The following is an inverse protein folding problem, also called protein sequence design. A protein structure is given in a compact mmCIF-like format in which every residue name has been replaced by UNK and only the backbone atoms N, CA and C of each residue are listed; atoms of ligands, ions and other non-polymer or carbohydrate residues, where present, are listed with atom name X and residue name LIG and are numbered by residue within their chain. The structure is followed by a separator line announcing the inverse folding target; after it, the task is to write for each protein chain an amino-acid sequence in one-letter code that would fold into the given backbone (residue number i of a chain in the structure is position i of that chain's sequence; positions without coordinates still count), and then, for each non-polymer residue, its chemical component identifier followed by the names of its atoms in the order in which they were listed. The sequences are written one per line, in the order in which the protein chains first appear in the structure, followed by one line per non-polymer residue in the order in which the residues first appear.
data_IF_469500010259
#
_entry.id   IF_469500010259
#
_cell.length_a   1.000
_cell.length_b   1.000
_cell.length_c   1.000
_cell.angle_alpha   90.00
_cell.angle_beta   90.00
_cell.angle_gamma   90.00
#
_symmetry.space_group_name_H-M   'P 1'
#
loop_
_entity.id
_entity.type
_entity.pdbx_description
1 polymer ?
#
# COMPACT_ATOMS: atom_id res chain seq x y z
N UNK A 1 34.77 1.35 -16.30
CA UNK A 1 34.32 2.72 -16.79
C UNK A 1 32.89 2.55 -17.72
N UNK A 2 31.91 2.12 -17.01
CA UNK A 2 30.90 2.24 -17.80
C UNK A 2 30.64 3.54 -18.86
N UNK A 3 30.14 3.65 -19.58
CA UNK A 3 30.30 4.65 -20.94
C UNK A 3 28.84 5.22 -20.17
N UNK A 4 29.25 6.75 -19.71
CA UNK A 4 28.07 7.21 -19.45
C UNK A 4 26.96 7.48 -20.30
N UNK A 5 27.76 7.32 -21.73
CA UNK A 5 26.80 7.94 -22.98
C UNK A 5 25.61 6.47 -22.85
N UNK A 6 26.02 5.03 -22.41
CA UNK A 6 25.72 3.73 -22.92
C UNK A 6 24.23 3.87 -21.35
N UNK A 7 24.76 4.51 -20.57
CA UNK A 7 24.16 4.37 -19.38
C UNK A 7 22.76 5.40 -19.51
N UNK A 8 22.86 6.61 -20.17
CA UNK A 8 22.13 7.36 -20.38
C UNK A 8 20.85 6.96 -21.15
N UNK A 9 21.57 6.15 -22.43
CA UNK A 9 20.29 6.13 -23.62
C UNK A 9 19.11 4.42 -22.75
N UNK A 10 20.00 3.68 -22.30
CA UNK A 10 19.77 2.95 -21.07
C UNK A 10 18.25 3.21 -20.44
N UNK A 11 18.91 4.26 -19.70
CA UNK A 11 17.81 4.53 -18.55
C UNK A 11 16.76 5.67 -19.32
N UNK A 12 16.83 6.27 -20.73
CA UNK A 12 16.02 7.01 -20.96
C UNK A 12 14.93 5.68 -21.57
N UNK A 13 15.58 5.12 -22.26
CA UNK A 13 14.46 3.87 -22.80
C UNK A 13 14.16 3.32 -21.69
N UNK A 14 14.54 3.05 -20.33
CA UNK A 14 13.94 2.25 -19.45
C UNK A 14 12.64 3.53 -19.39
N UNK A 15 12.82 4.44 -18.67
CA UNK A 15 11.94 5.61 -18.82
C UNK A 15 10.47 5.77 -19.64
N UNK A 16 11.44 6.08 -20.33
CA UNK A 16 10.10 6.17 -21.95
C UNK A 16 9.50 5.14 -22.12
N UNK A 17 9.83 3.43 -21.92
CA UNK A 17 9.16 2.38 -21.71
C UNK A 17 8.31 2.21 -20.54
N UNK A 18 8.34 2.22 -19.67
CA UNK A 18 7.74 2.52 -18.50
C UNK A 18 6.50 3.76 -19.03
N UNK A 19 6.83 4.84 -18.96
CA UNK A 19 5.72 5.73 -19.73
C UNK A 19 4.68 5.07 -20.71
N UNK A 20 5.50 4.05 -21.59
CA UNK A 20 4.81 3.94 -22.64
C UNK A 20 3.65 2.59 -21.91
N UNK A 21 3.88 1.77 -21.37
CA UNK A 21 3.81 0.54 -20.32
C UNK A 21 2.40 1.08 -19.53
N UNK A 22 2.87 2.13 -18.57
CA UNK A 22 1.76 2.95 -18.09
C UNK A 22 0.59 3.09 -19.05
N UNK A 23 0.76 3.80 -20.22
CA UNK A 23 -0.30 4.51 -20.74
C UNK A 23 -1.15 3.78 -21.82
N UNK A 24 -0.92 2.18 -22.20
CA UNK A 24 -1.23 1.30 -22.31
C UNK A 24 -2.27 0.95 -21.28
N UNK A 25 -1.77 0.63 -20.12
CA UNK A 25 -2.37 -0.35 -18.74
C UNK A 25 -3.80 0.74 -18.43
N UNK A 26 -3.45 1.86 -18.60
CA UNK A 26 -4.18 2.71 -18.44
C UNK A 26 -5.47 3.14 -19.44
N UNK A 27 -5.20 2.92 -20.64
CA UNK A 27 -6.29 2.92 -21.42
C UNK A 27 -7.07 1.71 -21.29
N UNK A 28 -6.86 0.30 -20.78
CA UNK A 28 -7.41 -0.84 -20.58
C UNK A 28 -8.20 -1.24 -19.49
N UNK A 29 -7.89 -0.15 -18.71
CA UNK A 29 -8.07 0.34 -17.04
C UNK A 29 -7.56 -0.80 -16.27
N UNK A 30 -6.16 -0.92 -16.17
CA UNK A 30 -5.61 -1.94 -15.78
C UNK A 30 -4.18 -1.08 -14.59
N UNK A 31 -3.69 -1.11 -13.29
CA UNK A 31 -2.88 -0.79 -12.85
C UNK A 31 -1.44 -1.38 -14.28
N UNK A 32 -0.49 -0.40 -14.08
CA UNK A 32 0.78 -0.59 -14.69
C UNK A 32 1.62 -0.95 -14.16
N UNK A 33 1.51 -1.41 -12.63
CA UNK A 33 2.45 -2.19 -11.58
C UNK A 33 2.69 -4.10 -12.31
N UNK A 34 1.47 -4.87 -12.46
CA UNK A 34 1.91 -5.97 -13.13
C UNK A 34 3.02 -5.88 -14.15
N UNK A 35 2.56 -4.96 -15.73
CA UNK A 35 3.07 -4.60 -16.63
C UNK A 35 4.60 -4.54 -16.49
N UNK A 36 5.05 -3.57 -15.27
CA UNK A 36 6.00 -2.90 -14.65
C UNK A 36 7.12 -4.16 -14.35
N UNK A 37 6.46 -5.09 -13.73
CA UNK A 37 6.81 -6.74 -13.06
C UNK A 37 7.50 -7.49 -14.20
N UNK A 38 6.25 -7.47 -15.36
CA UNK A 38 6.84 -8.05 -16.56
C UNK A 38 7.39 -7.63 -17.44
N UNK A 39 7.84 -6.31 -17.48
CA UNK A 39 8.59 -5.37 -18.25
C UNK A 39 10.33 -6.02 -17.41
N UNK A 40 10.23 -6.02 -16.32
CA UNK A 40 11.28 -6.17 -15.69
C UNK A 40 11.99 -7.87 -16.07
N UNK A 41 10.68 -9.11 -16.03
CA UNK A 41 11.22 -10.12 -16.12
C UNK A 41 11.61 -10.18 -17.20
N UNK A 42 11.30 -9.81 -18.27
CA UNK A 42 11.44 -9.82 -19.70
C UNK A 42 13.08 -9.03 -20.30
N UNK A 43 13.47 -8.00 -19.66
CA UNK A 43 14.44 -7.61 -19.57
C UNK A 43 15.56 -7.69 -18.46
N UNK A 44 15.69 -8.68 -17.58
CA UNK A 44 16.22 -8.98 -16.66
C UNK A 44 17.59 -10.08 -16.85
N UNK A 45 17.90 -10.93 -15.63
CA UNK A 45 19.04 -11.63 -16.09
C UNK A 45 18.06 -13.00 -16.70
N UNK A 46 18.11 -13.77 -17.36
CA UNK A 46 17.50 -14.58 -17.94
C UNK A 46 16.32 -14.41 -19.10
N UNK A 47 16.64 -12.90 -19.15
CA UNK A 47 15.21 -12.30 -19.89
C UNK A 47 15.76 -12.46 -21.32
N UNK A 48 15.00 -11.62 -22.38
CA UNK A 48 14.82 -11.37 -24.06
C UNK A 48 16.06 -10.79 -23.94
N UNK A 49 16.33 -9.79 -23.43
CA UNK A 49 17.42 -8.84 -23.57
C UNK A 49 17.90 -7.88 -22.03
N UNK A 50 18.96 -8.47 -21.73
CA UNK A 50 19.51 -7.86 -20.24
C UNK A 50 20.10 -6.95 -20.34
N UNK A 51 19.51 -6.18 -19.53
CA UNK A 51 19.91 -4.34 -19.39
C UNK A 51 21.01 -4.76 -18.05
N UNK A 52 21.92 -4.91 -18.27
CA UNK A 52 23.28 -4.73 -17.58
C UNK A 52 24.50 -3.61 -16.75
N UNK A 53 24.15 -2.26 -18.00
CA UNK A 53 24.77 -1.04 -17.59
C UNK A 53 24.25 -0.40 -16.54
N UNK A 54 22.95 -0.70 -16.39
CA UNK A 54 21.79 0.21 -15.55
C UNK A 54 21.63 -0.43 -14.13
N UNK A 55 22.03 -1.37 -13.75
CA UNK A 55 21.41 -2.45 -12.60
C UNK A 55 22.08 -1.52 -11.58
N UNK A 56 23.17 -1.28 -11.41
CA UNK A 56 23.17 -0.28 -9.72
C UNK A 56 22.23 0.94 -9.73
N UNK A 57 22.23 1.72 -10.43
CA UNK A 57 21.09 3.15 -10.75
C UNK A 57 19.31 2.49 -9.89
N UNK A 58 19.65 1.39 -11.12
CA UNK A 58 17.72 0.68 -11.18
C UNK A 58 17.54 0.50 -9.28
N UNK A 59 18.65 -0.36 -8.66
CA UNK A 59 18.61 -0.46 -7.34
C UNK A 59 18.85 -0.05 -6.16
N UNK A 60 19.54 1.10 -6.91
CA UNK A 60 19.28 2.51 -5.49
C UNK A 60 18.15 3.25 -5.79
N UNK A 61 17.70 3.50 -7.13
CA UNK A 61 16.05 3.69 -7.09
C UNK A 61 15.21 3.37 -7.14
N UNK A 62 14.91 1.97 -6.74
CA UNK A 62 14.17 1.12 -6.26
C UNK A 62 14.42 1.28 -4.44
N UNK A 63 15.16 1.61 -3.68
CA UNK A 63 15.20 1.73 -2.83
C UNK A 63 14.64 3.67 -1.98
N UNK A 64 14.93 4.33 -3.15
CA UNK A 64 14.23 5.35 -3.24
C UNK A 64 12.48 5.69 -2.92
N UNK A 65 12.69 4.32 -4.27
CA UNK A 65 11.32 4.30 -4.45
C UNK A 65 10.13 3.62 -3.34
N UNK A 66 10.96 2.70 -2.83
CA UNK A 66 10.27 2.09 -1.26
C UNK A 66 10.14 3.28 -0.27
N UNK A 67 11.39 3.96 -0.16
CA UNK A 67 11.19 5.16 0.81
C UNK A 67 10.49 6.33 0.66
N UNK A 68 9.82 6.26 -0.55
CA UNK A 68 9.19 7.75 -1.16
C UNK A 68 7.58 6.62 -1.06
N UNK A 69 7.19 5.66 -0.66
CA UNK A 69 5.98 4.94 -0.99
C UNK A 69 5.63 4.94 0.73
N UNK A 70 6.48 4.88 1.29
CA UNK A 70 6.52 4.78 2.74
C UNK A 70 6.28 5.91 3.14
N UNK A 71 6.90 7.06 2.77
CA UNK A 71 6.59 8.60 3.17
C UNK A 71 5.26 8.73 3.08
N UNK A 72 5.00 8.48 1.87
CA UNK A 72 3.57 8.98 1.25
C UNK A 72 2.32 8.35 1.86
N UNK A 73 2.81 7.24 2.32
CA UNK A 73 1.99 6.81 3.24
C UNK A 73 1.76 7.50 4.42
N UNK A 74 2.94 7.24 5.06
CA UNK A 74 3.11 8.37 6.22
C UNK A 74 2.18 9.65 6.28
N UNK A 75 2.61 10.43 5.52
CA UNK A 75 1.64 11.66 5.33
C UNK A 75 0.81 11.18 5.22
N UNK A 76 -0.54 10.58 4.66
CA UNK A 76 -1.88 10.04 4.56
C UNK A 76 -2.33 10.21 6.06
N UNK A 77 -1.86 10.18 7.31
CA UNK A 77 -1.89 9.40 8.67
C UNK A 77 -1.38 10.50 9.31
N UNK A 78 -2.17 11.37 10.28
CA UNK A 78 -1.84 11.87 11.61
C UNK A 78 -1.45 10.70 12.86
N UNK A 79 -0.54 11.08 13.65
CA UNK A 79 -0.37 10.12 14.62
C UNK A 79 -0.81 9.90 15.68
N UNK A 80 -2.18 10.69 15.53
CA UNK A 80 -3.29 10.81 16.81
C UNK A 80 -4.03 9.72 16.12
N UNK A 81 -4.23 9.56 14.54
CA UNK A 81 -5.24 8.26 13.56
C UNK A 81 -4.29 7.35 13.74
N UNK A 82 -3.44 7.38 13.72
CA UNK A 82 -2.29 6.39 13.74
C UNK A 82 -2.68 5.10 15.12
N UNK A 83 -2.99 5.57 16.69
CA UNK A 83 -3.22 5.45 17.33
C UNK A 83 -5.06 5.21 17.82
N UNK A 84 -5.46 5.95 17.12
CA UNK A 84 -6.67 5.05 16.98
C UNK A 84 -7.48 4.17 16.33
N UNK A 85 -6.85 4.08 14.42
CA UNK A 85 -6.98 2.68 13.99
C UNK A 85 -5.98 1.84 15.29
N UNK A 86 -5.23 1.60 15.83
CA UNK A 86 -4.30 0.49 16.45
C UNK A 86 -5.57 0.39 17.60
N UNK A 87 -6.04 1.49 18.12
CA UNK A 87 -7.30 0.62 19.27
C UNK A 87 -8.43 -0.21 18.79
N UNK A 88 -8.92 0.61 17.46
CA UNK A 88 -9.85 -0.24 17.07
C UNK A 88 -9.98 -1.00 15.79
N UNK A 89 -8.96 -1.28 15.37
CA UNK A 89 -8.61 -1.90 14.41
C UNK A 89 -8.06 -3.39 15.07
N UNK A 90 -7.23 -2.88 16.11
CA UNK A 90 -6.08 -4.73 16.55
C UNK A 90 -6.99 -5.43 16.32
N UNK A 91 -8.13 -6.46 16.54
CA UNK A 91 -8.42 -7.38 16.40
C UNK A 91 -9.13 -7.84 15.12
N UNK A 92 -8.96 -6.77 14.00
CA UNK A 92 -8.99 -7.21 12.61
C UNK A 92 -7.17 -7.56 11.99
N UNK A 93 -6.72 -6.56 12.61
CA UNK A 93 -5.41 -6.78 12.60
C UNK A 93 -4.38 -8.48 12.85
N UNK A 94 -5.48 -8.67 14.36
CA UNK A 94 -5.15 -10.69 14.64
C UNK A 94 -5.46 -11.14 14.07
N UNK A 95 -6.79 -10.85 13.69
CA UNK A 95 -7.27 -12.39 12.40
C UNK A 95 -6.48 -11.84 11.28
N UNK A 96 -6.02 -10.85 10.85
CA UNK A 96 -5.40 -10.62 9.44
C UNK A 96 -4.62 -11.59 10.02
N UNK A 97 -3.38 -11.53 10.65
CA UNK A 97 -1.80 -11.96 10.39
C UNK A 97 -2.28 -13.72 11.05
N UNK A 98 -3.17 -14.18 11.59
CA UNK A 98 -3.38 -15.80 12.00
C UNK A 98 -3.88 -16.45 10.59
N UNK A 99 -5.23 -15.97 9.92
CA UNK A 99 -5.83 -15.94 8.86
C UNK A 99 -4.50 -16.32 7.24
N UNK A 100 -3.47 -14.93 7.35
CA UNK A 100 -2.42 -14.90 6.36
C UNK A 100 -1.36 -15.13 6.80
N UNK A 101 -0.83 -15.25 7.52
CA UNK A 101 0.25 -15.88 8.21
C UNK A 101 0.53 -17.19 8.05
N UNK A 102 -0.58 -18.03 8.50
CA UNK A 102 -0.74 -19.60 8.82
C UNK A 102 -0.38 -19.99 7.27
N UNK A 103 -1.50 -19.96 5.95
CA UNK A 103 -1.28 -20.46 5.10
C UNK A 103 0.57 -20.58 4.34
N UNK A 104 1.10 -19.70 4.34
CA UNK A 104 3.16 -19.58 4.74
C UNK A 104 3.73 -19.92 5.28
N UNK A 105 3.13 -19.92 6.61
CA UNK A 105 3.93 -20.90 7.35
C UNK A 105 4.05 -21.86 7.37
N UNK A 106 2.70 -22.44 7.37
CA UNK A 106 2.08 -24.46 7.05
C UNK A 106 2.85 -24.76 5.67
N UNK A 107 2.58 -23.99 4.35
CA UNK A 107 3.19 -24.36 3.32
C UNK A 107 4.94 -24.11 3.44
N UNK A 108 5.71 -23.22 3.62
CA UNK A 108 7.22 -23.48 4.28
C UNK A 108 7.19 -24.77 5.09
N UNK A 109 6.82 -25.55 6.22
CA UNK A 109 7.03 -26.09 7.16
C UNK A 109 6.38 -28.03 6.38
N UNK A 110 5.74 -27.67 5.50
CA UNK A 110 5.44 -28.89 4.46
C UNK A 110 6.32 -28.99 3.25
N UNK A 111 6.81 -27.94 2.67
CA UNK A 111 8.18 -27.74 2.14
C UNK A 111 9.50 -28.46 2.82
N UNK A 112 9.41 -28.66 3.51
CA UNK A 112 10.82 -29.11 4.76
C UNK A 112 11.64 -27.68 5.16
N UNK A 113 10.72 -26.60 5.06
CA UNK A 113 11.87 -25.26 4.86
C UNK A 113 12.50 -24.50 6.39
N UNK A 114 11.95 -25.92 7.40
CA UNK A 114 12.15 -25.24 9.13
C UNK A 114 11.50 -24.18 8.95
N UNK A 115 11.80 -24.11 10.27
CA UNK A 115 11.04 -22.90 11.63
C UNK A 115 11.39 -21.60 10.85
N UNK A 116 12.33 -20.93 9.79
CA UNK A 116 13.03 -19.99 9.59
C UNK A 116 12.77 -19.22 8.56
N UNK A 117 12.31 -20.88 7.57
CA UNK A 117 11.34 -20.59 6.69
C UNK A 117 9.74 -20.12 6.74
N UNK A 118 9.35 -20.75 7.90
CA UNK A 118 8.16 -20.93 7.95
C UNK A 118 7.70 -19.29 8.34
N UNK A 119 8.93 -18.87 9.13
CA UNK A 119 8.10 -17.14 9.59
C UNK A 119 8.27 -16.51 8.29
N UNK A 120 9.57 -16.69 7.71
CA UNK A 120 9.72 -15.87 6.08
C UNK A 120 8.42 -15.99 5.68
N UNK A 121 8.33 -17.11 4.52
CA UNK A 121 7.06 -17.51 4.04
C UNK A 121 5.74 -16.74 4.49
N UNK A 122 5.62 -17.09 5.95
CA UNK A 122 4.75 -16.57 6.86
C UNK A 122 4.39 -14.88 6.49
N UNK A 123 5.45 -14.13 6.78
CA UNK A 123 5.98 -12.77 6.58
C UNK A 123 5.18 -12.35 4.62
N UNK A 124 5.59 -13.07 3.88
CA UNK A 124 5.26 -13.21 2.56
C UNK A 124 3.87 -13.60 1.89
N UNK A 125 3.04 -13.75 3.21
CA UNK A 125 1.74 -14.21 2.85
C UNK A 125 0.66 -13.28 3.65
N UNK A 126 1.40 -12.68 4.47
CA UNK A 126 0.60 -11.86 5.40
C UNK A 126 -0.08 -10.59 4.79
N UNK A 127 1.46 -9.70 4.87
CA UNK A 127 1.27 -8.44 4.34
C UNK A 127 0.94 -8.21 2.90
N UNK A 128 -0.04 -7.33 3.08
CA UNK A 128 -1.06 -6.51 1.63
C UNK A 128 0.31 -5.76 1.24
N UNK A 129 -0.20 -5.43 -0.47
CA UNK A 129 0.69 -4.21 -0.57
C UNK A 129 -0.26 -3.00 -0.85
N UNK A 130 0.30 -1.68 0.24
CA UNK A 130 -0.64 -0.47 -0.02
C UNK A 130 -0.30 0.35 -1.04
N UNK A 131 0.77 0.31 -1.69
CA UNK A 131 0.69 1.05 -3.06
C UNK A 131 -0.23 0.27 -4.45
N UNK A 132 -0.36 -0.74 -3.92
CA UNK A 132 -1.31 -1.35 -5.41
C UNK A 132 -2.68 -1.16 -4.85
N UNK A 133 -3.10 -1.49 -3.94
CA UNK A 133 -4.45 -1.37 -3.09
C UNK A 133 -4.92 0.02 -2.88
N UNK A 134 -4.20 1.14 -2.77
CA UNK A 134 -4.04 2.53 -2.91
C UNK A 134 -4.48 2.63 -4.44
N UNK A 135 -3.43 2.17 -5.60
CA UNK A 135 -3.93 2.77 -6.99
C UNK A 135 -5.01 2.39 -7.20
N UNK A 136 -5.55 0.87 -7.02
CA UNK A 136 -6.51 -0.16 -7.49
C UNK A 136 -8.17 1.24 -6.67
N UNK A 137 -7.77 1.27 -5.11
CA UNK A 137 -8.84 2.44 -5.04
C UNK A 137 -9.18 3.39 -5.37
N UNK A 138 -8.40 4.07 -6.21
CA UNK A 138 -8.11 5.43 -6.91
C UNK A 138 -9.02 5.26 -8.36
N UNK A 139 -8.50 4.38 -8.78
CA UNK A 139 -8.69 3.54 -10.41
C UNK A 139 -10.07 3.47 -10.04
N UNK A 140 -10.90 2.69 -9.21
CA UNK A 140 -12.05 2.72 -9.18
C UNK A 140 -12.78 3.59 -8.69
N UNK A 141 -12.17 5.07 -8.00
CA UNK A 141 -13.03 5.57 -7.58
C UNK A 141 -14.00 5.60 -6.44
N UNK A 142 -13.12 5.10 -5.40
CA UNK A 142 -13.50 3.87 -4.02
C UNK A 142 -12.96 4.98 -2.80
N UNK A 143 -11.56 5.80 -3.20
CA UNK A 143 -11.29 6.67 -2.15
C UNK A 143 -12.13 7.26 -1.13
N UNK A 144 -14.05 7.75 -1.01
CA UNK A 144 -14.42 8.11 -0.71
C UNK A 144 -15.56 7.26 0.28
N UNK A 145 -15.59 5.95 0.07
CA UNK A 145 -16.42 4.69 0.33
C UNK A 145 -16.30 4.42 1.69
N UNK A 146 -17.28 4.26 2.10
CA UNK A 146 -17.50 3.80 3.63
C UNK A 146 -16.29 2.78 4.52
N UNK A 147 -16.05 1.74 3.34
CA UNK A 147 -15.10 1.05 3.33
C UNK A 147 -13.62 0.95 3.62
N UNK A 148 -13.25 2.15 2.94
CA UNK A 148 -12.20 2.80 3.04
C UNK A 148 -11.29 3.07 3.77
N UNK A 149 -11.93 3.55 4.88
CA UNK A 149 -10.53 4.19 6.47
C UNK A 149 -10.79 2.50 6.86
N UNK A 150 -11.52 1.36 6.89
CA UNK A 150 -11.29 0.03 7.67
C UNK A 150 -10.53 -0.67 7.04
N UNK A 151 -10.31 -0.80 5.29
CA UNK A 151 -9.30 -1.31 4.56
C UNK A 151 -7.81 -0.38 4.85
N UNK A 152 -7.85 0.62 4.87
CA UNK A 152 -6.54 1.53 5.30
C UNK A 152 -6.02 1.21 6.54
N UNK A 153 -6.90 0.92 7.90
CA UNK A 153 -7.06 0.89 9.12
C UNK A 153 -5.93 -0.87 8.95
N UNK A 154 -6.63 -1.78 8.11
CA UNK A 154 -6.08 -3.16 8.17
C UNK A 154 -4.43 -3.40 7.41
N UNK A 155 -4.38 -2.19 6.53
CA UNK A 155 -3.07 -1.75 5.84
C UNK A 155 -1.80 -1.45 7.20
N UNK A 156 -2.31 -0.23 7.68
CA UNK A 156 -2.01 0.41 8.86
C UNK A 156 -0.99 -0.70 9.98
N UNK A 157 -2.16 -1.19 10.23
CA UNK A 157 -1.86 -2.75 11.08
C UNK A 157 -0.91 -3.73 10.75
N UNK A 158 -1.25 -3.71 9.76
CA UNK A 158 0.27 -4.69 8.69
C UNK A 158 1.95 -4.09 8.61
N UNK A 159 1.51 -2.59 8.05
CA UNK A 159 2.83 -2.12 8.18
C UNK A 159 3.42 -1.38 9.29
N UNK A 160 2.64 -1.35 10.94
CA UNK A 160 3.15 -1.51 11.18
C UNK A 160 3.35 -2.15 12.53
N UNK A 161 2.90 -3.42 12.16
CA UNK A 161 3.39 -4.77 12.38
C UNK A 161 4.98 -5.11 11.84
N UNK A 162 4.97 -4.93 10.45
CA UNK A 162 6.55 -4.88 9.59
C UNK A 162 7.42 -4.06 10.33
N UNK A 163 7.27 -3.21 10.95
CA UNK A 163 8.58 -2.76 12.15
C UNK A 163 9.10 -3.13 12.80
N UNK A 164 8.09 -4.15 13.25
CA UNK A 164 8.63 -5.20 14.19
C UNK A 164 9.07 -6.40 13.73
N UNK A 165 8.50 -6.56 12.84
CA UNK A 165 8.56 -7.82 11.91
C UNK A 165 10.31 -8.76 11.65
N UNK A 166 10.09 -7.43 10.46
CA UNK A 166 11.93 -7.48 9.77
C UNK A 166 12.58 -7.42 10.87
N UNK A 167 12.72 -6.62 11.86
CA UNK A 167 14.01 -6.79 12.84
C UNK A 167 14.28 -8.26 13.19
N UNK A 168 12.97 -8.89 13.84
CA UNK A 168 13.10 -10.25 14.10
C UNK A 168 13.28 -11.63 13.56
N UNK A 169 12.79 -11.23 12.21
CA UNK A 169 13.04 -11.82 10.84
C UNK A 169 14.53 -12.17 10.46
N UNK A 170 15.03 -11.03 10.49
CA UNK A 170 16.01 -10.37 9.90
C UNK A 170 17.19 -11.35 11.45
N UNK A 171 16.96 -11.17 12.69
CA UNK A 171 17.53 -11.61 14.04
C UNK A 171 18.01 -13.45 14.26
N UNK A 172 16.58 -13.66 13.34
CA UNK A 172 16.59 -15.22 13.55
C UNK A 172 17.48 -15.55 11.99
N UNK A 173 17.28 -14.40 11.23
CA UNK A 173 18.09 -15.60 9.84
C UNK A 173 19.59 -15.37 9.95
N UNK A 174 20.21 -14.42 10.91
CA UNK A 174 21.31 -14.04 11.52
C UNK A 174 22.09 -14.84 12.63
N UNK A 175 20.99 -16.25 12.82
CA UNK A 175 21.17 -17.13 13.75
C UNK A 175 21.65 -16.46 15.08
N UNK A 176 21.37 -15.11 15.85
CA UNK A 176 21.49 -14.53 16.67
C UNK A 176 20.81 -14.73 17.98
N UNK A 177 21.44 -15.61 18.92
CA UNK A 177 21.13 -16.06 20.28
C UNK A 177 19.71 -15.48 20.63
N UNK A 178 18.90 -15.79 21.18
CA UNK A 178 17.99 -15.99 22.27
C UNK A 178 17.74 -14.10 22.68
N UNK A 179 19.12 -13.70 22.88
CA UNK A 179 19.55 -12.54 24.14
C UNK A 179 19.48 -11.90 23.10
N UNK A 180 20.57 -11.94 22.09
CA UNK A 180 21.14 -10.60 20.86
C UNK A 180 19.44 -10.95 19.84
N UNK A 181 18.49 -11.44 19.76
CA UNK A 181 17.11 -11.08 18.52
C UNK A 181 16.07 -10.17 19.89
N UNK A 182 16.26 -10.77 20.73
CA UNK A 182 15.74 -9.67 22.10
C UNK A 182 15.62 -7.98 22.18
N UNK A 183 17.08 -8.45 22.09
CA UNK A 183 18.29 -6.75 22.29
C UNK A 183 17.41 -6.05 20.82
N UNK A 184 17.79 -6.50 19.57
CA UNK A 184 17.41 -5.94 18.46
C UNK A 184 15.90 -5.46 18.07
N UNK A 185 14.91 -6.31 18.73
CA UNK A 185 13.25 -6.11 19.22
C UNK A 185 13.42 -4.98 19.93
N UNK A 186 13.86 -5.28 21.09
CA UNK A 186 13.78 -4.18 22.10
C UNK A 186 14.19 -2.71 21.27
N UNK A 187 14.96 -2.41 20.74
CA UNK A 187 15.96 -1.56 19.73
C UNK A 187 14.39 -1.00 19.07
N UNK A 188 14.73 -1.93 18.16
CA UNK A 188 13.18 -1.60 17.06
C UNK A 188 12.22 -0.83 17.68
N UNK A 189 11.75 -1.55 18.41
CA UNK A 189 10.10 -1.13 19.54
C UNK A 189 9.88 0.52 20.08
N UNK A 190 12.02 0.56 20.80
CA UNK A 190 12.26 1.66 21.24
C UNK A 190 12.07 2.62 20.40
N UNK A 191 12.75 2.41 19.20
CA UNK A 191 12.82 3.45 18.51
C UNK A 191 11.45 3.69 17.21
N UNK A 192 10.73 2.81 16.91
CA UNK A 192 9.73 3.29 16.69
C UNK A 192 8.80 3.58 17.60
N UNK A 193 8.69 3.72 18.81
CA UNK A 193 7.48 4.28 20.59
C UNK A 193 8.18 5.35 20.33
N UNK A 194 9.57 5.68 20.54
CA UNK A 194 10.22 6.96 20.57
C UNK A 194 10.13 8.00 19.04
N UNK A 195 9.74 7.35 18.30
CA UNK A 195 9.17 8.55 17.02
C UNK A 195 8.03 8.62 16.74
N UNK A 196 7.10 7.87 16.97
CA UNK A 196 5.63 7.93 17.59
C UNK A 196 5.97 8.87 19.01
N UNK A 197 5.84 8.29 20.02
CA UNK A 197 6.05 9.81 20.94
C UNK A 197 6.56 11.16 20.29
N UNK A 198 7.72 11.29 19.86
CA UNK A 198 7.92 12.51 18.84
C UNK A 198 6.91 13.34 18.48
N UNK A 199 6.38 12.33 17.32
CA UNK A 199 5.30 12.94 16.56
C UNK A 199 4.05 13.01 17.24
N UNK A 200 3.75 12.36 18.08
CA UNK A 200 2.46 12.47 19.13
C UNK A 200 2.89 13.98 19.68
N UNK A 201 3.90 14.07 20.14
CA UNK A 201 4.19 15.29 21.75
C UNK A 201 5.19 16.39 20.91
N UNK A 202 5.68 16.29 19.62
CA UNK A 202 6.03 17.28 18.70
C UNK A 202 5.81 17.91 17.67
N UNK A 203 4.89 16.96 16.80
CA UNK A 203 4.91 16.76 15.46
C UNK A 203 4.64 18.19 14.93
N UNK A 204 3.70 18.97 15.83
CA UNK A 204 3.85 20.41 14.82
C UNK A 204 5.13 21.33 15.38
N UNK A 205 5.94 20.98 16.06
CA UNK A 205 7.47 21.75 16.32
C UNK A 205 8.20 21.32 15.01
N UNK A 206 8.16 19.64 14.67
CA UNK A 206 8.62 19.27 13.65
C UNK A 206 7.83 19.78 12.01
N UNK A 207 7.12 19.89 12.49
CA UNK A 207 6.18 20.42 10.80
C UNK A 207 6.49 22.77 10.28
N UNK A 208 6.99 22.81 11.83
CA UNK A 208 7.20 24.17 11.50
C UNK A 208 9.14 24.26 11.36
N UNK A 209 9.63 23.21 11.58
CA UNK A 209 10.76 23.28 11.17
C UNK A 209 10.99 23.25 9.74
N UNK A 210 10.48 22.23 9.31
CA UNK A 210 10.57 21.67 8.15
C UNK A 210 9.94 22.69 7.04
N UNK A 211 8.62 23.88 7.72
CA UNK A 211 7.74 24.28 6.79
C UNK A 211 8.59 25.47 6.03
N UNK A 212 8.18 25.30 4.96
CA UNK A 212 8.87 26.54 4.20
C UNK A 212 7.69 27.04 3.04
N UNK A 213 7.61 28.34 2.73
CA UNK A 213 6.53 28.77 1.58
C UNK A 213 6.99 28.71 0.51
N UNK A 214 8.45 28.17 0.00
CA UNK A 214 9.25 28.28 -1.39
C UNK A 214 8.55 26.46 -1.41
N UNK A 215 8.24 25.89 -2.17
CA UNK A 215 8.18 24.58 -2.75
C UNK A 215 10.05 23.61 -3.19
N UNK A 216 10.55 24.58 -3.72
CA UNK A 216 11.97 23.78 -3.62
C UNK A 216 12.37 23.45 -2.06
N UNK A 217 12.45 24.24 -1.29
CA UNK A 217 13.19 24.05 -0.17
C UNK A 217 12.38 23.41 0.65
N UNK A 218 10.93 22.71 0.63
CA UNK A 218 9.92 22.10 1.08
C UNK A 218 10.39 20.44 0.82
N UNK A 219 10.18 20.70 -0.43
CA UNK A 219 10.59 19.43 -1.03
C UNK A 219 12.41 18.88 -0.73
N UNK A 220 13.33 19.69 -0.58
CA UNK A 220 14.48 19.43 -0.31
C UNK A 220 14.65 18.89 1.13
N UNK A 221 14.08 19.44 2.29
CA UNK A 221 14.49 19.36 3.24
C UNK A 221 13.39 17.89 3.54
N UNK A 222 12.04 17.92 3.45
CA UNK A 222 11.33 16.60 3.40
C UNK A 222 11.94 15.47 2.59
N UNK A 223 11.92 15.45 1.43
CA UNK A 223 13.29 14.39 0.72
C UNK A 223 14.39 14.27 1.70
N UNK A 224 15.31 15.25 1.91
CA UNK A 224 16.34 15.18 2.53
C UNK A 224 16.23 14.23 3.79
N UNK A 225 15.62 15.29 4.98
CA UNK A 225 15.20 14.19 6.37
C UNK A 225 14.51 12.94 6.16
N UNK A 226 13.93 12.61 5.19
CA UNK A 226 13.38 11.14 5.44
C UNK A 226 14.64 9.97 4.80
N UNK A 227 15.41 10.23 4.01
CA UNK A 227 16.46 9.48 3.53
C UNK A 227 17.50 9.41 4.28
N UNK A 228 17.29 10.65 4.98
CA UNK A 228 18.27 10.71 6.67
C UNK A 228 18.16 9.84 7.71
N UNK A 229 16.60 10.00 8.13
CA UNK A 229 15.98 8.71 8.95
C UNK A 229 15.94 7.63 8.89
N UNK A 230 16.09 7.15 7.40
CA UNK A 230 15.70 6.09 6.81
C UNK A 230 17.10 5.34 6.61
N UNK A 231 18.12 6.03 6.95
CA UNK A 231 19.63 5.64 6.27
C UNK A 231 19.81 5.33 7.62
N UNK A 232 19.64 6.12 8.47
CA UNK A 232 19.63 5.95 10.67
C UNK A 232 18.97 4.87 10.90
N UNK A 233 17.84 4.82 10.70
CA UNK A 233 16.96 3.70 10.60
C UNK A 233 17.42 2.51 10.52
N UNK A 234 18.09 2.04 8.93
CA UNK A 234 18.96 0.64 8.55
C UNK A 234 20.02 0.66 9.45
N UNK A 235 20.84 1.34 10.00
CA UNK A 235 22.01 1.41 10.66
C UNK A 235 21.89 0.91 11.96
N UNK A 236 20.15 1.18 12.75
CA UNK A 236 19.93 0.87 13.79
C UNK A 236 19.09 -0.88 13.74
N UNK A 237 19.25 -1.40 12.49
CA UNK A 237 18.83 -2.47 12.10
C UNK A 237 16.66 -2.23 11.87
N UNK A 238 16.76 -1.28 11.82
CA UNK A 238 15.07 -1.54 11.42
C UNK A 238 15.08 -0.94 10.12
N UNK A 239 14.14 -1.79 9.27
CA UNK A 239 14.04 -1.19 7.82
C UNK A 239 13.63 0.42 7.69
N UNK A 240 14.85 1.05 6.59
CA UNK A 240 14.55 1.73 5.96
C UNK A 240 12.95 2.85 5.50
N UNK A 241 11.88 1.11 4.86
CA UNK A 241 10.76 1.65 4.89
C UNK A 241 9.96 2.32 5.70
N UNK A 242 10.22 2.01 7.37
CA UNK A 242 9.92 1.93 8.31
C UNK A 242 10.37 3.49 8.59
N UNK A 243 11.42 4.16 8.85
CA UNK A 243 11.98 5.11 9.04
C UNK A 243 11.47 5.87 8.24
N UNK A 244 10.72 5.87 6.73
CA UNK A 244 10.35 7.27 5.99
C UNK A 244 8.76 6.79 6.46
N UNK A 245 8.39 5.99 6.56
CA UNK A 245 6.62 5.71 7.41
C UNK A 245 6.70 7.07 8.48
N UNK A 246 7.75 6.42 9.35
CA UNK A 246 7.62 7.27 10.79
C UNK A 246 7.62 9.13 10.23
N UNK A 247 8.49 9.60 9.68
CA UNK A 247 8.83 10.82 9.15
C UNK A 247 7.64 11.53 8.58
N UNK A 248 6.96 10.60 7.77
CA UNK A 248 5.73 10.98 7.21
C UNK A 248 4.41 11.47 8.16
N UNK A 249 4.32 10.28 9.06
CA UNK A 249 3.24 10.38 10.56
C UNK A 249 4.32 11.88 11.26
N UNK A 250 5.21 12.51 11.57
CA UNK A 250 5.09 12.99 11.81
C UNK A 250 5.13 14.15 11.66
N UNK A 251 5.45 14.51 10.33
CA UNK A 251 4.47 16.25 9.07
C UNK A 251 2.79 15.67 9.86
N UNK A 252 2.38 17.06 9.73
CA UNK A 252 1.00 17.24 9.96
C UNK A 252 0.45 18.85 9.34
N UNK A 253 -0.90 19.06 8.86
CA UNK A 253 -1.55 20.01 8.73
C UNK A 253 -0.80 20.22 6.85
N UNK A 254 -0.43 21.39 6.81
CA UNK A 254 -0.43 21.88 5.55
C UNK A 254 0.98 21.29 4.95
N UNK A 255 2.28 21.56 5.68
CA UNK A 255 3.17 20.82 5.73
C UNK A 255 3.22 19.58 4.59
N UNK A 256 2.34 18.68 5.69
CA UNK A 256 2.23 17.00 4.97
C UNK A 256 1.55 16.91 3.77
N UNK A 257 0.52 18.09 3.65
CA UNK A 257 -0.43 18.55 2.42
C UNK A 257 0.37 18.75 1.03
N UNK A 258 1.50 20.06 1.50
CA UNK A 258 2.51 20.23 0.78
C UNK A 258 3.37 19.64 0.08
N UNK A 259 4.41 18.82 0.59
CA UNK A 259 5.07 17.93 0.81
C UNK A 259 4.49 16.40 0.11
N UNK A 260 3.10 16.14 0.23
CA UNK A 260 2.48 14.93 -0.74
C UNK A 260 2.40 15.37 -1.90
N UNK A 261 2.25 17.06 -2.08
CA UNK A 261 2.14 16.83 -3.72
C UNK A 261 3.12 17.36 -4.58
N UNK A 262 4.38 17.43 -3.80
CA UNK A 262 6.00 17.99 -4.50
C UNK A 262 6.28 16.45 -4.37
N UNK A 263 6.25 15.54 -3.52
CA UNK A 263 7.11 14.64 -3.66
C UNK A 263 5.99 13.11 -4.66
N UNK A 264 4.90 13.47 -4.67
CA UNK A 264 4.05 12.39 -5.85
C UNK A 264 4.34 11.64 -6.78
N UNK A 265 4.82 12.66 -7.60
CA UNK A 265 5.34 12.54 -8.97
C UNK A 265 6.72 11.63 -8.74
N UNK A 266 7.54 11.77 -7.52
CA UNK A 266 8.84 11.45 -7.65
C UNK A 266 8.31 10.11 -7.26
N UNK A 267 7.77 9.92 -6.23
CA UNK A 267 6.64 8.31 -5.71
C UNK A 267 6.90 7.77 -7.20
N UNK A 268 5.73 7.89 -8.15
CA UNK A 268 5.34 7.53 -8.81
C UNK A 268 6.65 6.82 -10.03
N UNK A 269 7.69 7.70 -10.20
CA UNK A 269 8.80 7.75 -11.00
C UNK A 269 9.38 6.25 -10.38
N UNK A 270 9.67 6.49 -9.11
CA UNK A 270 10.55 5.59 -8.34
C UNK A 270 9.74 4.03 -7.99
N UNK A 271 8.38 4.37 -7.70
CA UNK A 271 8.19 3.08 -7.78
C UNK A 271 7.67 2.43 -8.83
N UNK A 272 7.64 3.14 -9.77
CA UNK A 272 8.27 2.16 -11.23
C UNK A 272 9.05 1.55 -11.74
N UNK A 273 10.33 2.27 -11.06
CA UNK A 273 11.77 1.79 -11.30
C UNK A 273 11.65 1.13 -10.16
N UNK A 274 11.11 1.18 -9.00
CA UNK A 274 11.45 -0.51 -7.78
C UNK A 274 10.66 -1.48 -8.68
N UNK A 275 9.27 -1.59 -9.36
CA UNK A 275 8.61 -2.74 -9.87
C UNK A 275 9.69 -3.51 -10.84
N UNK A 276 9.82 -2.39 -11.60
CA UNK A 276 10.81 -3.16 -12.61
C UNK A 276 12.38 -3.79 -12.27
N UNK A 277 13.05 -3.09 -11.53
CA UNK A 277 14.28 -3.89 -10.50
C UNK A 277 13.79 -5.18 -10.07
N UNK A 278 12.30 -5.20 -9.09
CA UNK A 278 12.11 -6.30 -8.95
C UNK A 278 11.68 -7.62 -10.03
N UNK A 279 11.25 -7.37 -11.28
CA UNK A 279 11.27 -8.27 -11.82
C UNK A 279 12.07 -8.36 -12.73
N UNK A 280 13.52 -7.45 -12.88
CA UNK A 280 14.72 -7.59 -13.35
C UNK A 280 15.83 -8.73 -12.45
N UNK A 281 15.83 -8.47 -11.50
CA UNK A 281 16.00 -9.44 -10.43
C UNK A 281 15.67 -10.50 -10.00
N UNK A 282 14.61 -11.62 -11.10
CA UNK A 282 13.96 -12.81 -11.39
C UNK A 282 14.60 -13.44 -12.41
N UNK A 283 15.39 -14.54 -12.15
CA UNK A 283 14.82 -15.25 -13.13
C UNK A 283 14.08 -15.91 -13.95
N UNK A 284 13.26 -15.65 -14.99
CA UNK A 284 12.15 -16.44 -15.81
C UNK A 284 11.84 -17.73 -15.43
N UNK A 285 13.27 -18.18 -15.79
CA UNK A 285 13.05 -20.05 -15.63
C UNK A 285 13.48 -21.11 -14.37
N UNK A 286 13.25 -19.62 -13.06
CA UNK A 286 13.13 -19.99 -12.16
C UNK A 286 11.47 -20.11 -11.67
N UNK A 287 10.55 -20.04 -12.51
CA UNK A 287 9.45 -19.42 -12.32
C UNK A 287 8.67 -20.37 -12.64
N UNK A 288 8.39 -21.57 -13.58
CA UNK A 288 7.99 -22.68 -13.99
C UNK A 288 7.64 -23.95 -12.50
N UNK A 289 8.83 -24.27 -11.93
CA UNK A 289 8.60 -25.30 -11.15
C UNK A 289 7.74 -24.94 -9.90
N UNK A 290 7.52 -23.66 -9.50
CA UNK A 290 7.21 -23.08 -8.33
C UNK A 290 5.65 -22.50 -8.50
N UNK A 291 5.34 -22.16 -9.94
CA UNK A 291 3.90 -21.92 -10.31
C UNK A 291 3.04 -22.56 -9.38
N UNK A 292 2.53 -24.10 -9.54
CA UNK A 292 1.78 -24.82 -8.80
C UNK A 292 1.70 -24.61 -7.59
N UNK A 293 2.45 -24.76 -6.44
CA UNK A 293 2.73 -24.32 -4.94
C UNK A 293 2.07 -22.91 -4.81
N UNK A 294 2.66 -21.60 -5.85
CA UNK A 294 2.67 -20.56 -6.08
C UNK A 294 1.15 -20.50 -5.93
N UNK A 295 0.46 -20.72 -7.10
CA UNK A 295 -0.93 -20.70 -7.40
C UNK A 295 -1.74 -21.23 -6.23
N UNK A 296 -1.54 -22.53 -5.64
CA UNK A 296 -2.19 -23.29 -4.96
C UNK A 296 -2.57 -22.13 -3.78
N UNK A 297 -1.16 -21.43 -2.79
CA UNK A 297 -0.79 -20.68 -1.85
C UNK A 297 -1.93 -18.95 -1.83
N UNK A 298 -1.59 -18.85 -3.51
CA UNK A 298 -2.25 -17.70 -4.03
C UNK A 298 -3.95 -17.96 -3.53
N UNK A 299 -4.36 -18.74 -4.25
CA UNK A 299 -5.94 -19.49 -3.97
C UNK A 299 -6.32 -19.30 -2.36
N UNK A 300 -5.54 -20.03 -1.34
CA UNK A 300 -5.73 -20.03 0.10
C UNK A 300 -5.88 -18.92 0.64
N UNK A 301 -5.05 -17.73 0.12
CA UNK A 301 -4.66 -16.59 0.75
C UNK A 301 -5.71 -15.43 -0.10
N UNK A 302 -6.29 -15.34 -0.90
CA UNK A 302 -6.86 -14.99 -1.77
C UNK A 302 -8.34 -14.68 -0.72
N UNK A 303 -8.87 -16.44 -0.41
CA UNK A 303 -10.12 -16.66 0.27
C UNK A 303 -10.15 -16.01 1.75
N UNK A 304 -8.96 -16.07 2.61
CA UNK A 304 -8.84 -15.53 3.96
C UNK A 304 -8.10 -14.07 3.62
N UNK A 305 -7.82 -13.62 2.77
CA UNK A 305 -8.01 -11.91 2.59
C UNK A 305 -9.34 -11.49 2.58
N UNK A 306 -9.71 -12.12 1.52
CA UNK A 306 -11.49 -11.77 0.90
C UNK A 306 -12.03 -11.64 2.30
N UNK A 307 -11.92 -12.90 3.23
CA UNK A 307 -12.91 -13.08 5.01
C UNK A 307 -12.49 -11.87 5.19
N UNK A 308 -10.89 -11.63 5.60
CA UNK A 308 -10.26 -10.71 6.36
C UNK A 308 -11.22 -9.04 6.62
N UNK A 309 -10.72 -9.35 4.97
CA UNK A 309 -11.57 -7.82 5.19
C UNK A 309 -12.40 -7.47 4.99
N UNK A 310 -13.84 -8.46 4.86
CA UNK A 310 -15.22 -8.56 5.03
C UNK A 310 -15.57 -8.86 6.36
N UNK A 311 -14.75 -9.21 7.11
CA UNK A 311 -14.39 -9.56 8.54
C UNK A 311 -14.75 -8.19 9.76
N UNK A 312 -13.38 -7.06 8.73
CA UNK A 312 -13.02 -6.16 9.50
C UNK A 312 -13.97 -5.28 9.06
N UNK A 313 -14.50 -4.98 7.79
CA UNK A 313 -15.51 -3.88 7.50
C UNK A 313 -16.80 -4.31 8.17
N UNK A 314 -17.50 -5.99 8.53
CA UNK A 314 -18.80 -6.02 9.50
C UNK A 314 -18.22 -5.41 10.55
N UNK A 315 -17.34 -6.15 11.34
CA UNK A 315 -16.90 -5.32 12.83
C UNK A 315 -16.76 -3.47 13.04
N UNK A 316 -17.31 -2.62 11.90
CA UNK A 316 -17.03 -1.65 11.26
C UNK A 316 -18.48 -1.23 11.54
N UNK A 317 -19.13 -2.09 11.06
CA UNK A 317 -20.75 -1.71 10.66
C UNK A 317 -21.16 -1.45 9.29
N UNK A 318 -19.84 -1.90 8.39
CA UNK A 318 -20.36 -1.28 7.09
C UNK A 318 -21.01 -2.24 6.37
N UNK A 319 -22.39 -1.75 5.58
CA UNK A 319 -23.02 -2.90 4.92
C UNK A 319 -22.53 -3.70 4.02
N UNK A 320 -23.65 -4.62 3.13
CA UNK A 320 -23.09 -6.16 2.77
C UNK A 320 -22.12 -5.58 1.42
N UNK A 321 -22.56 -5.03 0.39
CA UNK A 321 -21.56 -4.02 -0.28
C UNK A 321 -20.20 -4.04 -0.08
N UNK A 322 -19.86 -2.79 1.04
CA UNK A 322 -18.69 -2.29 1.29
C UNK A 322 -17.89 -3.75 2.15
N UNK A 323 -18.47 -4.81 2.65
CA UNK A 323 -18.13 -5.61 3.16
C UNK A 323 -17.29 -6.79 1.90
N UNK A 324 -17.61 -6.87 0.75
CA UNK A 324 -17.42 -7.53 -0.35
C UNK A 324 -15.98 -6.47 -1.12
N UNK A 325 -16.50 -5.56 -1.14
CA UNK A 325 -15.45 -4.55 -1.32
C UNK A 325 -13.90 -4.52 -0.80
N UNK A 326 -14.08 -4.58 0.31
CA UNK A 326 -13.02 -4.55 1.50
C UNK A 326 -12.27 -5.51 1.45
N UNK A 327 -13.08 -6.98 1.23
CA UNK A 327 -12.57 -7.90 0.94
C UNK A 327 -11.89 -8.36 -0.05
N UNK A 328 -12.59 -7.97 -1.23
CA UNK A 328 -11.78 -8.03 -2.23
C UNK A 328 -10.38 -6.95 -2.73
N UNK A 329 -10.61 -6.19 -2.14
CA UNK A 329 -9.45 -4.81 -2.27
C UNK A 329 -7.98 -5.12 -1.39
N UNK A 330 -8.12 -6.02 -0.24
CA UNK A 330 -7.14 -6.14 0.81
C UNK A 330 -6.33 -7.24 0.06
N UNK A 331 -6.86 -8.20 -1.58
CA UNK A 331 -6.15 -9.26 -1.79
C UNK A 331 -4.77 -9.16 -2.46
N UNK A 332 -4.25 -7.85 -2.93
CA UNK A 332 -3.15 -7.37 -3.76
C UNK A 332 -2.09 -7.76 -2.58
N UNK A 333 -0.79 -7.99 -3.52
CA UNK A 333 0.55 -7.94 -2.29
C UNK A 333 1.27 -7.70 -3.26
N UNK A 334 2.85 -7.49 -2.48
CA UNK A 334 3.74 -6.43 -3.78
C UNK A 334 5.48 -5.99 -2.81
N UNK A 335 6.01 -5.01 -2.72
CA UNK A 335 7.51 -5.15 -2.28
C UNK A 335 7.44 -5.53 -1.03
N UNK A 336 6.53 -5.44 -0.06
CA UNK A 336 7.20 -6.04 1.63
C UNK A 336 7.09 -7.52 1.37
N UNK A 337 6.31 -8.61 0.20
CA UNK A 337 6.64 -9.72 0.28
C UNK A 337 7.74 -10.00 0.32
N UNK A 338 8.30 -9.20 -1.13
CA UNK A 338 9.60 -9.62 -1.93
C UNK A 338 10.74 -9.35 -1.00
N UNK A 339 10.97 -8.20 -0.34
CA UNK A 339 11.82 -7.76 0.50
C UNK A 339 12.51 -9.42 1.95
N UNK A 340 10.99 -9.25 2.26
CA UNK A 340 11.17 -10.56 3.25
C UNK A 340 11.86 -11.64 2.32
N UNK A 341 11.14 -11.74 1.33
CA UNK A 341 11.99 -13.11 0.70
C UNK A 341 13.28 -12.81 0.38
N UNK A 342 13.62 -11.98 0.14
CA UNK A 342 14.87 -10.94 -0.54
C UNK A 342 15.66 -11.49 0.77
N UNK A 343 15.44 -10.62 1.78
CA UNK A 343 15.76 -11.39 3.19
C UNK A 343 16.19 -12.92 3.65
N UNK A 344 15.48 -13.70 3.31
CA UNK A 344 15.37 -15.00 3.78
C UNK A 344 16.20 -16.22 2.30
N UNK A 345 16.17 -15.40 1.43
CA UNK A 345 16.92 -16.34 0.30
C UNK A 345 18.46 -16.85 0.72
N UNK A 346 19.23 -16.09 1.29
CA UNK A 346 20.48 -16.72 1.89
C UNK A 346 20.19 -17.84 2.32
N UNK A 347 19.15 -18.06 3.21
CA UNK A 347 19.04 -19.14 4.35
C UNK A 347 18.17 -20.14 3.51
N UNK A 348 17.16 -19.73 3.02
CA UNK A 348 16.17 -20.39 2.11
C UNK A 348 16.01 -20.32 0.35
N UNK A 349 16.78 -20.58 -0.72
CA UNK A 349 16.91 -20.10 -1.64
C UNK A 349 15.95 -20.32 -2.84
N UNK A 350 15.08 -21.05 -2.14
CA UNK A 350 13.46 -21.31 -2.79
C UNK A 350 12.65 -20.45 -2.61
N UNK A 351 12.64 -19.55 -1.33
CA UNK A 351 11.83 -18.76 -1.22
C UNK A 351 11.63 -17.57 -1.94
N UNK A 352 12.69 -16.96 -3.11
CA UNK A 352 12.55 -16.34 -3.88
C UNK A 352 11.94 -16.35 -5.26
N UNK A 353 12.26 -17.70 -5.84
CA UNK A 353 11.39 -17.53 -6.94
C UNK A 353 10.05 -18.09 -6.76
N UNK A 354 9.52 -18.26 -5.30
CA UNK A 354 8.10 -18.82 -5.35
C UNK A 354 7.73 -17.64 -4.79
N UNK A 355 8.01 -16.55 -4.07
CA UNK A 355 7.33 -15.19 -3.42
C UNK A 355 6.91 -14.63 -4.92
N UNK A 356 8.08 -14.57 -5.56
CA UNK A 356 7.82 -13.44 -7.00
C UNK A 356 6.92 -14.55 -7.63
N UNK A 357 6.68 -15.83 -7.76
CA UNK A 357 5.44 -16.27 -8.61
C UNK A 357 4.37 -15.95 -8.05
N UNK A 358 4.57 -15.89 -6.96
CA UNK A 358 3.13 -15.79 -5.73
C UNK A 358 2.88 -14.23 -5.70
N UNK A 359 3.70 -13.54 -5.60
CA UNK A 359 3.62 -11.49 -5.86
C UNK A 359 2.96 -11.59 -7.11
N UNK A 360 3.22 -11.98 -8.44
CA UNK A 360 2.68 -11.53 -9.58
C UNK A 360 1.67 -12.34 -9.90
N UNK A 361 1.07 -13.53 -9.51
CA UNK A 361 -0.12 -13.65 -8.88
C UNK A 361 -1.01 -12.57 -8.73
N UNK A 362 -0.83 -12.52 -7.50
CA UNK A 362 -1.86 -12.05 -6.68
C UNK A 362 -1.33 -9.95 -7.04
N UNK A 363 -0.30 -9.54 -7.54
CA UNK A 363 -0.26 -8.47 -8.04
C UNK A 363 -1.79 -7.86 -9.18
N UNK A 364 -1.88 -8.98 -10.07
CA UNK A 364 -2.23 -9.13 -11.34
C UNK A 364 -4.02 -9.72 -10.41
N UNK A 365 -4.09 -10.36 -9.89
CA UNK A 365 -5.80 -11.05 -9.24
C UNK A 365 -6.32 -9.49 -8.39
N UNK A 366 -5.12 -9.55 -7.55
CA UNK A 366 -5.81 -7.99 -6.47
C UNK A 366 -6.61 -7.18 -7.24
N UNK A 367 -6.13 -6.59 -8.19
CA UNK A 367 -7.19 -5.44 -9.06
C UNK A 367 -8.49 -6.37 -9.39
N UNK A 368 -8.13 -7.40 -9.75
CA UNK A 368 -9.65 -8.27 -10.43
C UNK A 368 -10.42 -8.59 -9.59
N UNK A 369 -9.88 -9.15 -8.37
CA UNK A 369 -11.21 -9.54 -7.07
C UNK A 369 -11.28 -7.65 -6.41
N UNK A 370 -10.85 -7.01 -6.53
CA UNK A 370 -11.13 -5.41 -6.21
C UNK A 370 -13.03 -5.25 -6.99
N UNK A 371 -12.53 -5.02 -8.15
CA UNK A 371 -13.60 -5.04 -9.11
C UNK A 371 -14.66 -6.29 -9.22
N UNK A 372 -14.42 -7.42 -9.15
CA UNK A 372 -15.57 -8.31 -9.15
C UNK A 372 -16.20 -8.92 -7.79
N UNK A 373 -15.32 -8.76 -7.02
CA UNK A 373 -15.67 -9.46 -5.40
C UNK A 373 -17.56 -8.94 -5.20
N UNK A 374 -17.74 -7.88 -5.19
CA UNK A 374 -19.03 -7.56 -5.33
C UNK A 374 -20.19 -7.57 -5.68
N UNK A 375 -20.25 -7.78 -6.83
CA UNK A 375 -20.92 -8.23 -8.54
C UNK A 375 -21.29 -9.40 -8.00
N UNK A 376 -20.13 -10.38 -7.81
CA UNK A 376 -20.09 -11.84 -7.86
C UNK A 376 -21.13 -12.42 -6.47
N UNK A 377 -20.58 -12.00 -5.36
CA UNK A 377 -21.19 -12.21 -4.40
C UNK A 377 -22.52 -11.43 -4.16
N UNK A 378 -22.93 -10.67 -4.61
CA UNK A 378 -24.49 -10.12 -5.30
C UNK A 378 -25.45 -10.72 -6.13
N UNK A 379 -24.92 -11.57 -6.84
CA UNK A 379 -25.22 -12.79 -8.26
C UNK A 379 -25.78 -14.17 -7.29
N UNK A 380 -24.80 -14.30 -6.40
CA UNK A 380 -24.79 -15.31 -5.49
C UNK A 380 -25.93 -15.41 -4.29
N UNK A 381 -26.09 -14.18 -3.75
CA UNK A 381 -26.86 -13.33 -2.90
C UNK A 381 -28.29 -13.73 -3.65
N UNK A 382 -28.62 -13.19 -4.64
CA UNK A 382 -30.05 -13.06 -5.36
C UNK A 382 -30.18 -14.45 -6.00
N UNK A 383 -29.45 -15.22 -6.22
CA UNK A 383 -29.37 -16.93 -6.69
C UNK A 383 -29.62 -17.50 -5.16
N UNK A 384 -29.68 -17.32 -4.44
CA UNK A 384 -29.88 -17.89 -2.83
C UNK A 384 -31.51 -17.43 -2.75
N UNK A 385 -31.45 -15.96 -2.60
CA UNK A 385 -33.08 -15.49 -2.14
C UNK A 385 -34.43 -15.62 -3.22
N UNK A 386 -33.72 -16.51 -4.51
CA UNK A 386 -34.95 -17.24 -5.17
C UNK A 386 -34.94 -15.92 -6.19
N UNK A 387 -34.39 -15.00 -6.51
CA UNK A 387 -34.49 -14.41 -7.68
C UNK A 387 -35.47 -13.10 -7.06
N UNK A 388 -35.62 -12.22 -6.04
CA UNK A 388 -36.37 -11.08 -5.53
C UNK A 388 -35.20 -10.20 -5.83
N UNK A 389 -35.59 -9.38 -6.35
CA UNK A 389 -34.78 -8.32 -6.49
C UNK A 389 -35.27 -7.66 -5.47
N UNK A 390 -33.56 -6.66 -4.57
CA UNK A 390 -33.76 -5.88 -3.63
C UNK A 390 -34.23 -4.07 -4.17
N UNK A 391 -35.09 -4.57 -3.11
CA UNK A 391 -36.35 -3.39 -3.53
C UNK A 391 -35.71 -2.20 -2.43
N UNK A 392 -34.30 -1.98 -1.20
CA UNK A 392 -34.09 -1.29 -0.88
C UNK A 392 -33.00 -0.38 -1.51
N UNK A 393 -33.02 0.24 -2.56
CA UNK A 393 -32.46 1.56 -2.74
C UNK A 393 -33.08 2.48 -4.09
N UNK A 394 -34.21 3.58 -3.09
CA UNK A 394 -34.87 4.32 -3.86
C UNK A 394 -33.48 5.12 -4.01
N UNK A 395 -33.37 5.34 -5.56
CA UNK A 395 -32.43 6.46 -6.14
C UNK A 395 -32.68 7.67 -5.40
N UNK A 396 -31.71 8.65 -5.00
CA UNK A 396 -31.93 10.02 -4.64
C UNK A 396 -32.63 10.86 -6.08
N UNK A 397 -33.05 10.31 -6.84
CA UNK A 397 -34.21 11.10 -7.93
C UNK A 397 -35.35 10.55 -7.65
N UNK A 398 -36.01 9.34 -7.01
CA UNK A 398 -37.20 9.21 -6.47
C UNK A 398 -37.53 9.79 -5.44
N UNK A 399 -36.59 10.23 -4.68
CA UNK A 399 -37.00 10.97 -2.95
C UNK A 399 -37.20 12.93 -3.86
N UNK A 400 -36.29 13.07 -4.62
CA UNK A 400 -36.71 14.49 -5.48
C UNK A 400 -38.52 14.39 -6.46
N UNK A 401 -38.88 13.00 -6.70
CA UNK A 401 -40.27 13.59 -7.07
C UNK A 401 -41.58 13.18 -6.49
N UNK A 402 -41.06 12.59 -5.00
CA UNK A 402 -42.25 12.48 -3.72
C UNK A 402 -42.11 14.33 -3.09
N UNK A 403 -41.28 14.69 -3.16
CA UNK A 403 -41.84 16.47 -2.39
C UNK A 403 -42.49 16.94 -3.04
N UNK A 404 -43.53 17.55 -2.35
CA UNK A 404 -45.29 18.17 -2.27
C UNK A 404 -44.77 19.22 -3.21
N UNK A 405 -45.52 19.84 -4.27
CA UNK A 405 -45.16 20.90 -4.87
C UNK A 405 -45.89 22.15 -3.52
N UNK A 406 -45.23 23.14 -2.81
CA UNK A 406 -45.67 23.98 -2.29
C UNK A 406 -46.09 25.11 -3.39
N UNK A 407 -47.44 25.21 -3.70
CA UNK A 407 -48.29 26.20 -4.51
C UNK A 407 -47.80 27.46 -3.75
N UNK A 408 -46.78 28.05 -4.34
CA UNK A 408 -46.36 29.55 -4.39
C UNK A 408 -48.47 30.24 -4.38
N UNK A 409 -49.11 30.57 -3.40
CA UNK A 409 -50.01 30.73 -3.60
C UNK A 409 -50.02 32.57 -3.30
N UNK A 410 -50.64 33.06 -3.94
CA UNK A 410 -50.91 35.17 -3.87
C UNK A 410 -50.26 35.84 -2.77
N UNK A 411 -49.89 36.57 -3.23
CA UNK A 411 -49.76 37.38 -2.26
C UNK A 411 -49.00 39.03 -3.22
N UNK A 412 -49.52 39.16 -4.21
CA UNK A 412 -49.87 40.59 -4.40
C UNK A 412 -50.28 41.53 -3.03
N UNK A 413 -49.74 42.98 -3.03
CA UNK A 413 -50.07 44.61 -2.35
C UNK A 413 -48.40 44.44 -1.26
N UNK A 414 -47.37 45.06 -1.56
CA UNK A 414 -47.22 46.15 -0.95
C UNK A 414 -46.45 46.99 -1.91
N UNK A 415 -47.05 48.38 -2.03
CA UNK A 415 -46.25 49.52 -2.85
C UNK A 415 -45.09 49.90 -2.24
N UNK A 416 -43.98 50.49 -2.44
CA UNK A 416 -42.59 51.05 -2.22
C UNK A 416 -43.17 52.91 -1.57
N UNK A 417 -42.75 52.56 -0.63
CA UNK A 417 -42.69 54.41 0.39
C UNK A 417 -41.35 54.48 -0.23
N UNK A 418 -41.10 56.27 -0.44
CA UNK A 418 -40.51 56.70 -0.75
C UNK A 418 -39.16 57.32 0.33
N UNK A 419 -37.68 57.54 -0.19
CA UNK A 419 -36.93 57.58 1.07
C UNK A 419 -37.09 58.81 1.32
N UNK A 420 -36.66 58.92 2.46
CA UNK A 420 -36.45 60.58 3.35
C UNK A 420 -34.95 60.52 3.58
N UNK A 421 -34.37 61.59 3.23
CA UNK A 421 -32.86 62.38 3.48
C UNK A 421 -33.11 62.74 5.02
N UNK A 422 -31.80 63.00 5.80
CA UNK A 422 -31.36 63.36 6.96
C UNK A 422 -29.80 63.35 6.83
N UNK A 423 -29.15 63.71 6.63
CA UNK A 423 -28.44 65.42 7.50
C UNK A 423 -27.68 65.17 8.91
N UNK A 424 -26.26 64.95 8.32
CA UNK A 424 -25.96 65.83 9.09
C UNK A 424 -25.49 65.52 11.35
N UNK A 425 -23.93 64.79 11.34
CA UNK A 425 -23.44 65.78 12.02
C UNK A 425 -22.07 64.47 12.22
#
# INVERSE_FOLDING_TARGET
MHDTTALLVELGAVILGLGLIGRVAGRIGLSPIPLYLLAGLAFGHGGLIPLDASEEFTMVGAEIGVILLLLLLGLEYSASELVTSLKTQYPSGAVDFVLNATPGAVAALVLGWGPVGAVALAGVTWISSSGVIAKVMTDLGRLGNRETPVILGVLVMEDLAMAVYLPLLTAMLAGVSLAGGSLALLIALGTVGFVLYLALRHGRLISRAVSSDNPEMLLLVVLGLTVLVAGVAQQLQVSAAVGAFLVGIALSGEVAEGARKLLTPLRDLFAAVFFVFFGLSTNPADIPPVLLPAALLAVVTVLTKIFTGWYAARRAGIGSRGRWRAGGTLVARGEFSIVIAGLAVATEPRIGPLATAYVLILVIVGPLTARWTQPIAEKIQAMRDGGKPDQGGATVQEVAKSAPERRLGDHDDLTPEPAGEARGD
#
